data_IF_494191155105
#
_entry.id   IF_494191155105
#
_cell.length_a   1.000
_cell.length_b   1.000
_cell.length_c   1.000
_cell.angle_alpha   90.00
_cell.angle_beta   90.00
_cell.angle_gamma   90.00
#
_symmetry.space_group_name_H-M   'P 1'
#
loop_
_entity.id
_entity.type
_entity.pdbx_description
1 polymer ?
#
# COMPACT_ATOMS: atom_id res chain seq x y z
N UNK A 1 -52.17 15.68 26.47
CA UNK A 1 -51.35 17.11 26.50
C UNK A 1 -50.88 16.36 28.04
N UNK A 2 -49.69 16.41 28.09
CA UNK A 2 -48.94 16.39 29.28
C UNK A 2 -47.42 16.66 28.94
N UNK A 3 -46.40 18.25 28.67
CA UNK A 3 -45.65 18.80 28.75
C UNK A 3 -44.30 18.11 29.74
N UNK A 4 -43.05 17.50 29.59
CA UNK A 4 -42.60 17.04 30.37
C UNK A 4 -41.01 18.01 30.01
N UNK A 5 -41.20 19.42 30.68
CA UNK A 5 -40.31 20.12 30.72
C UNK A 5 -38.38 19.70 31.42
N UNK A 6 -37.80 19.44 30.79
CA UNK A 6 -36.62 19.10 31.43
C UNK A 6 -35.40 19.78 31.04
N UNK A 7 -34.92 20.80 31.94
CA UNK A 7 -34.07 21.50 32.36
C UNK A 7 -32.43 21.49 31.88
N UNK A 8 -31.92 22.52 30.89
CA UNK A 8 -30.83 22.00 29.97
C UNK A 8 -30.54 22.98 31.42
N UNK A 9 -29.18 22.26 32.23
CA UNK A 9 -28.23 22.87 33.40
C UNK A 9 -26.91 23.23 32.06
N UNK A 10 -26.71 24.63 31.79
CA UNK A 10 -25.42 24.67 31.18
C UNK A 10 -24.26 25.62 32.57
N UNK A 11 -23.20 24.34 32.34
CA UNK A 11 -22.51 24.36 33.65
C UNK A 11 -21.39 25.10 32.48
N UNK A 12 -21.14 26.42 32.49
CA UNK A 12 -19.71 26.87 31.88
C UNK A 12 -18.79 26.65 32.62
N UNK A 13 -17.51 26.15 33.19
CA UNK A 13 -16.26 25.54 33.57
C UNK A 13 -15.55 27.19 33.06
N UNK A 14 -15.37 27.89 33.47
CA UNK A 14 -14.27 29.25 33.91
C UNK A 14 -12.81 28.29 33.94
N UNK A 15 -11.95 29.07 32.45
CA UNK A 15 -10.76 28.73 32.08
C UNK A 15 -10.27 30.18 32.91
N UNK A 16 -9.53 29.26 34.14
CA UNK A 16 -8.33 30.04 34.96
C UNK A 16 -6.81 30.15 34.39
N UNK A 17 -6.82 31.27 33.54
CA UNK A 17 -5.56 31.25 32.88
C UNK A 17 -4.21 31.28 34.32
N UNK A 18 -3.22 30.97 34.08
CA UNK A 18 -2.03 30.56 34.77
C UNK A 18 -1.47 31.64 33.66
N UNK A 19 -1.38 33.34 34.38
CA UNK A 19 -0.01 33.91 33.84
C UNK A 19 0.69 33.98 34.48
N UNK A 20 1.95 34.25 33.95
CA UNK A 20 3.32 34.92 34.90
C UNK A 20 4.33 33.58 34.92
N UNK A 21 5.32 33.53 34.60
CA UNK A 21 6.61 33.42 35.51
C UNK A 21 7.76 33.99 34.73
N UNK A 22 7.89 35.00 34.92
CA UNK A 22 9.20 35.97 34.62
C UNK A 22 10.55 34.95 34.62
N UNK A 23 11.68 34.39 34.01
CA UNK A 23 12.87 34.49 34.54
C UNK A 23 13.89 35.28 33.57
N UNK A 24 14.46 36.34 33.95
CA UNK A 24 15.63 36.97 33.18
C UNK A 24 16.87 36.23 33.11
N UNK A 25 17.72 36.00 32.01
CA UNK A 25 18.52 35.34 31.42
C UNK A 25 19.12 35.35 30.63
N UNK A 26 19.57 36.57 30.39
CA UNK A 26 20.86 37.14 29.28
C UNK A 26 21.77 36.54 29.08
N UNK A 27 22.06 36.20 27.74
CA UNK A 27 23.42 36.84 26.37
C UNK A 27 23.47 36.68 25.18
N UNK A 28 23.63 36.81 24.23
CA UNK A 28 24.09 36.64 22.73
C UNK A 28 23.43 36.94 21.71
N UNK A 29 23.81 38.36 21.63
CA UNK A 29 23.38 38.80 20.05
C UNK A 29 24.60 38.39 19.16
N UNK A 30 24.14 37.87 18.29
CA UNK A 30 24.97 38.32 17.04
C UNK A 30 24.77 38.52 15.73
N UNK A 31 24.93 39.13 14.90
CA UNK A 31 24.34 39.99 13.82
C UNK A 31 24.75 39.18 12.57
N UNK A 32 23.56 39.68 11.15
CA UNK A 32 23.79 39.93 10.42
C UNK A 32 24.53 38.56 8.71
N UNK A 33 23.87 38.71 7.94
CA UNK A 33 24.40 38.25 6.54
C UNK A 33 23.01 37.47 5.85
N UNK A 34 22.46 38.54 5.46
CA UNK A 34 21.96 38.52 4.05
C UNK A 34 22.78 37.59 2.68
N UNK A 35 22.22 36.75 1.95
CA UNK A 35 22.90 36.46 0.99
C UNK A 35 21.89 35.98 0.36
N UNK A 36 21.02 36.73 -0.79
CA UNK A 36 20.55 35.62 -1.85
C UNK A 36 21.71 35.29 -2.94
N UNK A 37 21.83 34.08 -3.80
CA UNK A 37 22.90 33.51 -4.48
C UNK A 37 21.84 32.78 -6.10
N UNK A 38 21.89 33.83 -7.18
CA UNK A 38 21.04 33.63 -8.29
C UNK A 38 21.37 31.84 -8.80
N UNK A 39 21.16 31.89 -9.56
CA UNK A 39 20.67 30.80 -10.86
C UNK A 39 22.00 30.78 -11.02
N UNK A 40 22.59 29.62 -12.00
CA UNK A 40 23.48 29.16 -13.23
C UNK A 40 22.56 27.92 -13.90
N UNK A 41 22.07 28.25 -14.76
CA UNK A 41 22.04 27.42 -15.98
C UNK A 41 23.43 27.30 -16.45
N UNK A 42 23.61 26.42 -17.10
CA UNK A 42 24.74 26.22 -18.36
C UNK A 42 24.26 24.88 -19.40
N UNK A 43 23.42 25.58 -19.97
CA UNK A 43 23.35 24.61 -21.34
C UNK A 43 24.65 25.16 -22.46
N UNK A 44 25.43 24.56 -22.74
CA UNK A 44 25.81 24.83 -24.10
C UNK A 44 25.67 23.35 -25.33
N UNK A 45 25.28 23.66 -26.49
CA UNK A 45 24.90 22.32 -27.35
C UNK A 45 26.48 22.23 -28.07
N UNK A 46 26.45 21.16 -29.05
CA UNK A 46 27.37 20.94 -30.25
C UNK A 46 28.44 19.98 -30.26
N UNK A 47 28.61 18.89 -30.54
CA UNK A 47 27.43 18.45 -32.07
C UNK A 47 28.35 17.21 -32.34
N UNK A 48 27.24 16.40 -32.63
CA UNK A 48 27.57 14.88 -34.01
C UNK A 48 29.05 14.86 -34.10
N UNK A 49 28.81 13.49 -34.31
CA UNK A 49 28.84 12.10 -35.20
C UNK A 49 28.15 11.34 -35.42
N UNK A 50 27.56 10.58 -36.72
CA UNK A 50 26.75 9.65 -37.28
C UNK A 50 27.22 8.68 -37.76
N UNK A 51 27.04 7.17 -37.79
CA UNK A 51 27.38 6.34 -38.52
C UNK A 51 26.43 5.22 -38.30
N UNK A 52 25.09 5.22 -39.09
CA UNK A 52 24.62 3.60 -39.20
C UNK A 52 25.57 2.83 -39.75
N UNK A 53 25.53 1.31 -39.87
CA UNK A 53 25.72 0.57 -40.95
C UNK A 53 24.34 -0.86 -40.49
N UNK A 54 24.01 -0.86 -41.32
CA UNK A 54 22.78 -1.99 -41.83
C UNK A 54 23.38 -3.06 -42.50
N UNK A 55 23.94 -3.94 -42.87
CA UNK A 55 23.62 -4.74 -43.65
C UNK A 55 23.56 -6.79 -43.22
N UNK A 56 22.02 -6.98 -44.33
CA UNK A 56 21.33 -8.25 -44.42
C UNK A 56 22.30 -9.03 -45.02
N UNK A 57 22.22 -10.22 -44.60
CA UNK A 57 21.65 -11.46 -45.97
C UNK A 57 21.82 -12.84 -45.09
N UNK A 58 20.80 -13.32 -44.49
CA UNK A 58 19.99 -14.48 -45.77
C UNK A 58 20.70 -15.72 -45.44
N UNK A 59 19.48 -16.34 -44.83
CA UNK A 59 19.55 -17.93 -45.27
C UNK A 59 20.41 -19.12 -45.63
N UNK A 60 20.70 -19.98 -45.29
CA UNK A 60 20.42 -21.46 -45.64
C UNK A 60 20.23 -23.01 -44.51
N UNK A 61 18.76 -23.34 -45.03
CA UNK A 61 18.42 -24.46 -44.35
C UNK A 61 19.31 -26.02 -44.52
N UNK A 62 18.82 -26.97 -44.24
CA UNK A 62 18.75 -28.24 -44.86
C UNK A 62 19.37 -29.47 -43.84
N UNK A 63 18.79 -29.68 -43.03
CA UNK A 63 18.70 -31.50 -42.86
C UNK A 63 19.60 -32.68 -42.85
N UNK A 64 19.73 -33.90 -42.26
CA UNK A 64 20.36 -34.62 -42.36
C UNK A 64 20.87 -35.64 -41.27
N UNK A 65 19.75 -36.53 -40.76
CA UNK A 65 19.40 -37.79 -40.00
C UNK A 65 20.84 -38.59 -39.93
N UNK A 66 21.17 -39.39 -38.84
CA UNK A 66 21.56 -40.66 -38.50
C UNK A 66 21.70 -41.21 -37.38
N UNK A 67 20.44 -42.09 -37.00
CA UNK A 67 20.34 -43.19 -35.74
C UNK A 67 20.47 -43.79 -34.77
N UNK A 68 20.33 -44.08 -33.94
CA UNK A 68 19.89 -45.58 -33.49
C UNK A 68 21.49 -45.95 -32.62
N UNK A 69 21.03 -46.68 -31.23
CA UNK A 69 20.14 -46.97 -30.39
C UNK A 69 20.76 -47.53 -28.99
N UNK A 70 20.19 -47.48 -28.20
CA UNK A 70 20.09 -48.78 -26.97
C UNK A 70 19.86 -48.90 -25.91
N UNK A 71 18.56 -49.61 -25.72
CA UNK A 71 17.69 -50.20 -23.95
C UNK A 71 18.78 -49.59 -22.79
N UNK A 72 17.98 -49.89 -21.68
CA UNK A 72 17.68 -50.57 -21.36
C UNK A 72 16.46 -49.88 -19.81
N UNK A 73 15.29 -50.45 -19.63
CA UNK A 73 14.53 -50.68 -18.64
C UNK A 73 14.36 -51.51 -17.94
N UNK A 74 13.84 -51.06 -16.48
CA UNK A 74 13.81 -51.96 -15.89
C UNK A 74 12.80 -51.24 -14.72
N UNK A 75 11.97 -51.81 -14.33
CA UNK A 75 11.16 -51.46 -13.47
C UNK A 75 11.48 -52.07 -12.36
N UNK A 76 11.02 -51.29 -10.68
CA UNK A 76 10.32 -51.31 -9.62
C UNK A 76 9.08 -50.83 -8.79
N UNK A 77 8.42 -51.91 -8.41
CA UNK A 77 7.28 -51.44 -8.08
C UNK A 77 6.40 -50.74 -6.66
N UNK A 78 5.55 -49.95 -6.92
CA UNK A 78 5.04 -49.47 -5.55
C UNK A 78 4.43 -50.09 -4.39
N UNK A 79 4.86 -49.75 -2.52
CA UNK A 79 4.01 -49.94 -2.14
C UNK A 79 3.84 -49.22 -0.98
N UNK A 80 2.61 -49.20 -0.67
CA UNK A 80 2.17 -48.61 0.17
C UNK A 80 2.57 -48.84 1.39
N UNK A 81 3.00 -47.92 2.63
CA UNK A 81 2.38 -48.32 4.32
C UNK A 81 2.24 -47.42 4.80
N UNK A 82 1.21 -47.10 5.57
CA UNK A 82 0.82 -46.38 6.72
C UNK A 82 1.82 -46.17 7.68
N UNK A 83 2.35 -45.76 8.71
CA UNK A 83 2.42 -45.98 9.98
C UNK A 83 2.67 -44.33 10.67
N UNK A 84 1.89 -44.37 11.50
CA UNK A 84 1.88 -42.96 12.10
C UNK A 84 3.15 -43.09 13.40
N UNK A 85 3.62 -41.63 13.27
CA UNK A 85 4.42 -40.96 13.72
C UNK A 85 3.87 -39.83 14.77
N UNK A 86 3.86 -40.00 15.94
CA UNK A 86 3.53 -38.68 16.38
C UNK A 86 4.18 -37.10 15.99
N UNK A 87 3.67 -36.60 15.50
CA UNK A 87 4.13 -35.16 15.57
C UNK A 87 3.89 -34.63 17.03
N UNK A 88 4.82 -34.24 17.80
CA UNK A 88 5.04 -33.01 18.68
C UNK A 88 4.80 -32.01 17.84
N UNK A 89 3.97 -31.23 18.61
CA UNK A 89 3.85 -29.72 18.49
C UNK A 89 4.78 -28.98 17.70
N UNK A 90 4.81 -28.61 16.09
CA UNK A 90 6.19 -28.16 15.93
C UNK A 90 6.00 -26.40 16.06
N UNK A 91 6.93 -26.02 16.87
CA UNK A 91 7.08 -24.75 17.10
C UNK A 91 6.68 -24.24 15.96
N UNK A 92 5.96 -23.43 15.91
CA UNK A 92 5.57 -23.03 14.31
C UNK A 92 6.11 -21.70 14.11
N UNK A 93 7.78 -21.68 13.82
CA UNK A 93 8.10 -20.23 14.00
C UNK A 93 7.67 -19.56 12.88
N UNK A 94 6.58 -18.45 13.09
CA UNK A 94 6.01 -17.77 11.94
C UNK A 94 7.47 -17.03 11.23
N UNK A 95 7.42 -17.56 10.17
CA UNK A 95 8.43 -16.74 9.06
C UNK A 95 8.05 -15.70 8.80
N UNK A 96 8.77 -14.39 8.66
CA UNK A 96 7.91 -13.20 8.12
C UNK A 96 6.99 -13.27 6.87
N UNK A 97 7.69 -14.00 6.03
CA UNK A 97 6.91 -13.88 4.66
C UNK A 97 5.63 -15.08 4.37
N UNK A 98 5.36 -15.82 5.33
CA UNK A 98 4.28 -16.42 5.82
C UNK A 98 3.22 -15.17 6.65
N UNK A 99 3.79 -14.92 7.47
CA UNK A 99 2.83 -13.73 7.50
C UNK A 99 2.20 -12.53 6.65
N UNK A 100 3.01 -12.36 6.02
CA UNK A 100 2.77 -11.15 5.00
C UNK A 100 1.47 -11.96 3.65
N UNK A 101 2.21 -13.02 3.48
CA UNK A 101 1.06 -13.62 2.57
C UNK A 101 -0.37 -14.18 3.48
N UNK A 102 -0.31 -14.38 4.57
CA UNK A 102 -1.59 -14.90 5.75
C UNK A 102 -2.77 -13.60 5.37
N UNK A 103 -1.29 -12.68 6.05
CA UNK A 103 -2.40 -11.44 6.23
C UNK A 103 -3.13 -10.81 5.03
N UNK A 104 -2.38 -10.97 4.08
CA UNK A 104 -2.99 -10.20 2.80
C UNK A 104 -4.46 -11.32 2.40
N UNK A 105 -4.07 -12.47 2.37
CA UNK A 105 -5.50 -13.41 2.06
C UNK A 105 -6.39 -13.46 2.81
N UNK A 106 -6.11 -13.45 4.35
CA UNK A 106 -7.15 -12.58 5.13
C UNK A 106 -7.93 -11.45 5.12
N UNK A 107 -7.28 -10.33 4.36
CA UNK A 107 -7.77 -8.77 4.09
C UNK A 107 -8.78 -9.14 2.96
N UNK A 108 -8.11 -10.00 1.48
CA UNK A 108 -8.74 -10.08 0.35
C UNK A 108 -9.85 -10.86 0.16
N UNK A 109 -9.48 -11.85 1.16
CA UNK A 109 -10.60 -13.74 1.28
C UNK A 109 -11.10 -13.76 2.13
N UNK A 110 -10.63 -13.54 3.30
CA UNK A 110 -10.55 -14.24 4.41
C UNK A 110 -11.95 -13.28 5.86
N UNK A 111 -12.67 -13.00 5.07
CA UNK A 111 -13.41 -11.89 5.77
C UNK A 111 -15.37 -12.57 5.79
N UNK A 112 -15.13 -13.47 5.23
CA UNK A 112 -16.65 -13.99 4.97
C UNK A 112 -17.67 -13.87 5.78
N UNK A 113 -17.53 -14.09 6.62
CA UNK A 113 -18.20 -13.67 7.99
C UNK A 113 -18.79 -12.55 8.56
N UNK A 114 -17.75 -11.91 8.29
CA UNK A 114 -18.01 -10.25 8.40
C UNK A 114 -19.43 -10.08 7.97
N UNK A 115 -19.94 -8.95 8.71
CA UNK A 115 -21.08 -7.93 7.57
C UNK A 115 -19.99 -6.84 6.73
N UNK A 116 -20.40 -6.57 5.20
CA UNK A 116 -19.70 -5.75 5.07
C UNK A 116 -19.43 -4.43 4.95
N UNK A 117 -19.88 -4.17 6.15
CA UNK A 117 -19.28 -2.52 6.53
C UNK A 117 -18.10 -2.96 7.86
N UNK A 118 -17.86 -4.02 8.28
CA UNK A 118 -16.98 -4.09 9.19
C UNK A 118 -15.80 -4.90 8.70
N UNK A 119 -15.69 -5.08 7.11
CA UNK A 119 -14.85 -5.57 6.38
C UNK A 119 -13.36 -4.28 6.09
N UNK A 120 -12.45 -5.10 6.47
CA UNK A 120 -11.18 -4.47 6.39
C UNK A 120 -11.13 -4.07 4.49
N UNK A 121 -10.74 -2.91 3.93
CA UNK A 121 -11.14 -2.92 2.23
C UNK A 121 -10.01 -2.21 1.86
N UNK A 122 -9.83 -2.78 0.87
CA UNK A 122 -8.14 -2.57 0.07
C UNK A 122 -8.42 -2.83 -1.03
N UNK A 123 -7.63 -2.13 -2.02
CA UNK A 123 -7.25 -2.22 -3.27
C UNK A 123 -5.66 -3.45 -2.89
N UNK A 124 -5.84 -4.52 -3.84
CA UNK A 124 -4.85 -5.58 -4.12
C UNK A 124 -3.76 -4.91 -4.42
N UNK A 125 -3.88 -4.27 -5.34
CA UNK A 125 -2.80 -3.63 -5.83
C UNK A 125 -1.44 -2.23 -5.29
N UNK A 126 -2.61 -1.71 -4.11
CA UNK A 126 -2.34 -1.32 -2.80
C UNK A 126 -1.36 -2.00 -1.97
N UNK A 127 -2.22 -2.84 -1.68
CA UNK A 127 -1.53 -4.03 -0.82
C UNK A 127 -0.54 -4.29 -0.78
N UNK A 128 -0.09 -4.60 -2.39
CA UNK A 128 1.11 -5.57 -2.87
C UNK A 128 2.28 -4.68 -2.78
N UNK A 129 1.90 -3.11 -2.81
CA UNK A 129 3.00 -2.72 -2.45
C UNK A 129 3.88 -1.55 -1.35
N UNK A 130 2.69 -2.38 -0.02
CA UNK A 130 2.75 -2.01 1.15
C UNK A 130 4.28 -3.25 1.79
N UNK A 131 5.33 -2.39 2.01
CA UNK A 131 6.00 -3.06 3.26
C UNK A 131 5.38 -3.80 4.00
N UNK A 132 4.37 -4.99 4.52
CA UNK A 132 4.26 -5.80 5.26
C UNK A 132 4.88 -6.23 6.49
N UNK A 133 6.20 -6.53 6.26
CA UNK A 133 7.37 -6.85 6.86
C UNK A 133 7.28 -5.76 7.90
N UNK A 134 7.60 -4.77 7.63
CA UNK A 134 8.30 -3.63 8.58
C UNK A 134 6.76 -3.51 9.40
N UNK A 135 5.59 -3.54 8.91
CA UNK A 135 4.30 -3.38 9.35
C UNK A 135 4.41 -4.20 11.06
N UNK A 136 4.73 -5.72 10.41
CA UNK A 136 4.67 -6.60 11.50
C UNK A 136 5.59 -6.40 12.55
N UNK A 137 6.65 -6.13 12.36
CA UNK A 137 7.51 -5.33 13.35
C UNK A 137 7.38 -4.36 14.45
N UNK A 138 6.66 -3.61 13.63
CA UNK A 138 6.09 -2.43 14.03
C UNK A 138 4.68 -2.77 14.82
N UNK A 139 4.14 -3.75 14.70
CA UNK A 139 2.79 -4.34 15.35
C UNK A 139 3.35 -5.10 16.56
N UNK A 140 4.21 -5.89 16.72
CA UNK A 140 4.82 -6.63 17.60
C UNK A 140 5.67 -5.84 18.42
N UNK A 141 6.17 -4.83 18.18
CA UNK A 141 7.16 -3.83 19.32
C UNK A 141 6.29 -3.21 19.71
N UNK A 142 4.76 -2.63 19.29
CA UNK A 142 3.68 -2.34 20.21
C UNK A 142 2.90 -2.93 21.25
N UNK A 143 3.42 -4.37 21.03
CA UNK A 143 3.18 -5.50 22.15
C UNK A 143 1.85 -6.13 21.50
N UNK A 144 1.78 -6.64 20.02
CA UNK A 144 0.60 -7.09 18.96
C UNK A 144 0.63 -8.63 19.37
N UNK A 145 0.36 -9.53 18.86
CA UNK A 145 -0.34 -10.63 19.24
C UNK A 145 0.08 -11.72 17.91
N UNK A 146 1.38 -11.95 17.66
CA UNK A 146 2.12 -12.59 16.25
C UNK A 146 1.45 -13.60 16.04
N UNK A 147 0.58 -14.31 16.68
CA UNK A 147 -0.45 -15.26 16.18
C UNK A 147 -1.66 -15.05 15.23
N UNK A 148 -2.19 -13.99 15.87
CA UNK A 148 -3.43 -13.09 15.20
C UNK A 148 -3.59 -12.03 14.04
N UNK A 149 -4.03 -12.91 13.12
CA UNK A 149 -4.32 -12.11 11.84
C UNK A 149 -5.34 -10.79 11.30
N UNK A 150 -5.84 -11.44 12.31
CA UNK A 150 -7.06 -10.15 12.27
C UNK A 150 -6.62 -9.23 12.67
N UNK A 151 -6.36 -9.16 13.77
CA UNK A 151 -5.45 -7.93 14.64
C UNK A 151 -4.57 -7.20 14.21
N UNK A 152 -3.59 -8.15 13.40
CA UNK A 152 -2.74 -7.65 12.16
C UNK A 152 -3.19 -7.14 11.04
N UNK A 153 -4.05 -7.37 10.72
CA UNK A 153 -4.80 -7.18 9.95
C UNK A 153 -5.45 -5.76 9.55
N UNK A 154 -6.01 -5.32 10.62
CA UNK A 154 -6.46 -4.39 11.24
C UNK A 154 -5.46 -3.23 12.01
N UNK A 155 -4.28 -3.46 12.75
CA UNK A 155 -3.45 -2.93 12.78
C UNK A 155 -2.26 -2.06 11.13
N UNK A 156 -2.18 -3.09 9.98
CA UNK A 156 -1.88 -2.66 8.87
C UNK A 156 -2.92 -1.51 8.19
N UNK A 157 -4.18 -1.81 8.43
CA UNK A 157 -5.37 -0.56 7.57
C UNK A 157 -5.16 0.22 8.64
N UNK A 158 -4.71 0.71 9.64
CA UNK A 158 -4.94 1.81 10.40
C UNK A 158 -3.69 2.46 10.25
N UNK A 159 -1.91 1.97 10.20
CA UNK A 159 -0.76 2.10 10.17
C UNK A 159 -0.03 2.42 8.96
N UNK A 160 -0.49 1.77 7.91
CA UNK A 160 0.35 1.15 6.47
C UNK A 160 0.35 2.79 6.17
N UNK A 161 1.79 3.16 6.14
CA UNK A 161 2.26 4.39 5.18
C UNK A 161 1.20 5.11 3.90
N UNK A 162 1.07 6.35 3.62
CA UNK A 162 0.46 6.73 2.24
C UNK A 162 1.56 6.44 1.53
N UNK A 163 1.25 5.68 0.23
CA UNK A 163 2.44 5.35 -0.96
C UNK A 163 2.71 7.00 -1.26
N UNK A 164 4.29 7.04 -1.95
CA UNK A 164 4.26 8.29 -2.09
C UNK A 164 3.42 8.20 -3.66
N UNK A 165 3.30 7.12 -4.31
CA UNK A 165 2.36 6.58 -5.82
C UNK A 165 1.19 6.57 -5.65
N UNK A 166 0.80 6.59 -4.88
CA UNK A 166 -0.81 5.94 -4.80
C UNK A 166 -1.62 6.40 -5.53
N UNK A 167 -2.08 8.01 -5.81
CA UNK A 167 -2.60 8.36 -7.35
C UNK A 167 -2.83 7.90 -8.74
N UNK A 168 -1.24 7.31 -8.60
CA UNK A 168 -0.88 6.39 -9.96
C UNK A 168 -1.79 5.17 -9.69
N UNK A 169 -1.68 4.54 -9.00
CA UNK A 169 -1.71 3.17 -8.49
C UNK A 169 -3.51 3.16 -8.49
N UNK A 170 -3.87 4.09 -7.68
CA UNK A 170 -5.55 4.33 -7.86
C UNK A 170 -6.56 4.55 -9.28
N UNK A 171 -5.63 5.57 -9.92
CA UNK A 171 -5.83 6.33 -11.59
C UNK A 171 -6.00 4.64 -12.50
N UNK A 172 -5.06 3.66 -11.97
CA UNK A 172 -5.33 2.61 -12.78
C UNK A 172 -5.94 1.41 -12.44
N UNK A 173 -6.22 1.73 -11.37
CA UNK A 173 -7.90 0.89 -10.43
C UNK A 173 -9.26 1.68 -10.91
N UNK A 174 -8.95 2.41 -10.80
CA UNK A 174 -10.09 3.15 -10.94
C UNK A 174 -10.30 3.12 -12.80
N UNK A 175 -9.61 3.08 -13.62
CA UNK A 175 -9.54 3.00 -14.82
C UNK A 175 -9.72 1.50 -15.47
N UNK A 176 -9.65 0.49 -14.75
CA UNK A 176 -9.31 -0.94 -14.70
C UNK A 176 -11.12 -1.50 -14.28
N UNK A 177 -11.67 -0.70 -13.50
CA UNK A 177 -12.88 -0.96 -12.56
C UNK A 177 -14.11 -0.28 -13.53
N UNK A 178 -13.69 1.05 -13.78
CA UNK A 178 -14.88 1.44 -14.33
C UNK A 178 -14.78 2.19 -15.97
N UNK A 179 -13.35 2.22 -16.33
CA UNK A 179 -12.97 2.59 -17.40
C UNK A 179 -12.64 4.29 -17.51
N UNK A 180 -12.95 4.74 -16.53
CA UNK A 180 -12.83 6.68 -16.07
C UNK A 180 -11.72 6.80 -15.88
N UNK A 181 -11.28 7.75 -16.28
CA UNK A 181 -10.13 8.72 -16.06
C UNK A 181 -10.55 9.89 -15.07
N UNK A 182 -9.94 10.00 -14.02
CA UNK A 182 -9.51 11.21 -13.08
C UNK A 182 -9.20 12.23 -13.56
N UNK A 183 -10.30 13.50 -13.61
CA UNK A 183 -9.84 14.91 -13.65
C UNK A 183 -9.43 15.74 -12.51
N UNK A 184 -9.76 15.24 -11.45
CA UNK A 184 -9.41 15.91 -10.12
C UNK A 184 -9.71 15.18 -8.91
N UNK A 185 -8.83 14.91 -7.85
CA UNK A 185 -8.77 14.53 -6.85
C UNK A 185 -8.82 15.83 -5.45
N UNK A 186 -9.82 15.82 -4.58
CA UNK A 186 -10.10 16.99 -3.68
C UNK A 186 -9.89 16.56 -2.39
N UNK A 187 -8.99 16.82 -1.60
CA UNK A 187 -8.83 16.34 -0.57
C UNK A 187 -10.17 16.36 0.16
N UNK A 188 -10.36 15.49 0.89
CA UNK A 188 -11.59 15.65 2.33
C UNK A 188 -10.81 15.90 3.28
N UNK A 189 -10.87 14.30 4.13
CA UNK A 189 -10.74 14.63 5.33
C UNK A 189 -9.35 13.25 5.89
N UNK A 190 -8.41 13.38 6.82
CA UNK A 190 -7.20 12.34 6.76
C UNK A 190 -6.88 11.89 5.53
N UNK A 191 -6.95 10.70 5.25
CA UNK A 191 -6.68 9.90 3.77
C UNK A 191 -7.60 10.08 3.08
N UNK A 192 -8.42 10.88 3.23
CA UNK A 192 -9.85 10.42 1.85
C UNK A 192 -9.72 11.57 0.48
N UNK A 193 -10.32 11.12 -0.15
CA UNK A 193 -10.53 11.90 -1.55
C UNK A 193 -11.49 11.70 -2.59
N UNK A 194 -12.14 12.74 -2.82
CA UNK A 194 -13.52 12.98 -3.47
C UNK A 194 -12.44 12.70 -4.93
N UNK A 195 -13.09 11.98 -5.79
CA UNK A 195 -12.60 11.80 -7.29
C UNK A 195 -13.54 12.53 -7.79
N UNK A 196 -13.22 13.16 -9.37
CA UNK A 196 -14.09 13.66 -10.24
C UNK A 196 -13.75 13.12 -11.32
N UNK A 197 -14.85 12.55 -12.30
CA UNK A 197 -14.06 12.04 -13.73
C UNK A 197 -15.28 13.16 -14.81
N UNK A 198 -14.65 13.33 -15.64
CA UNK A 198 -15.16 13.91 -17.12
C UNK A 198 -16.90 13.18 -17.46
N UNK A 199 -17.97 13.35 -17.36
CA UNK A 199 -19.38 12.56 -17.87
C UNK A 199 -19.86 13.69 -18.80
N UNK A 200 -20.04 13.68 -20.22
CA UNK A 200 -20.38 14.29 -20.97
C UNK A 200 -19.76 16.13 -21.15
N UNK A 201 -18.70 15.94 -20.78
CA UNK A 201 -18.27 17.26 -20.68
C UNK A 201 -17.99 17.98 -19.65
N UNK A 202 -18.76 17.39 -18.98
CA UNK A 202 -18.59 18.15 -17.19
C UNK A 202 -17.67 17.31 -16.31
N UNK A 203 -17.44 18.37 -15.47
CA UNK A 203 -16.51 17.83 -14.05
C UNK A 203 -17.83 17.28 -12.77
N UNK A 204 -17.84 15.70 -12.62
CA UNK A 204 -18.89 15.26 -11.74
C UNK A 204 -18.04 14.44 -10.44
N UNK A 205 -18.78 14.68 -9.23
CA UNK A 205 -18.22 13.66 -8.15
C UNK A 205 -18.16 12.33 -8.96
N UNK A 206 -17.58 10.95 -8.39
CA UNK A 206 -17.45 10.11 -9.11
C UNK A 206 -17.65 8.94 -7.66
N UNK A 207 -16.39 8.69 -7.01
CA UNK A 207 -16.01 7.95 -5.75
C UNK A 207 -15.37 9.01 -4.46
N UNK A 208 -15.25 8.34 -3.98
CA UNK A 208 -14.36 8.65 -2.86
C UNK A 208 -13.34 7.58 -2.41
N UNK A 209 -12.21 7.37 -2.58
CA UNK A 209 -10.86 6.80 -2.19
C UNK A 209 -9.77 7.19 -1.13
N UNK A 210 -9.78 5.93 -0.59
CA UNK A 210 -8.50 6.23 0.47
C UNK A 210 -6.90 6.49 -0.06
N UNK A 211 -6.21 7.32 -0.07
CA UNK A 211 -4.92 7.73 -0.59
C UNK A 211 -3.96 6.05 0.28
N UNK A 212 -4.15 5.73 1.64
CA UNK A 212 -4.20 4.77 2.08
C UNK A 212 -3.66 3.53 1.43
N UNK A 213 -5.12 3.23 1.76
CA UNK A 213 -6.10 1.83 0.91
C UNK A 213 -6.14 1.26 -0.27
N UNK A 214 -6.41 2.39 -0.95
CA UNK A 214 -6.56 2.15 -2.57
C UNK A 214 -7.85 1.77 -2.34
N UNK A 215 -8.59 1.70 -1.90
CA UNK A 215 -9.69 1.24 -1.84
C UNK A 215 -10.90 2.81 -2.11
N UNK A 216 -11.73 2.48 -3.10
CA UNK A 216 -12.93 3.40 -3.10
C UNK A 216 -14.13 3.07 -3.57
N UNK A 217 -15.03 3.88 -3.08
CA UNK A 217 -16.62 3.57 -3.45
C UNK A 217 -17.52 4.75 -4.05
N UNK A 218 -18.91 4.59 -4.17
CA UNK A 218 -19.56 5.83 -4.82
C UNK A 218 -20.17 5.23 -5.56
#
# INVERSE_FOLDING_TARGET
MKKIIISLLVSTMFLTACSLKDSDGKSGQNNKGDKEITESSNDTNEEKDVTKNTEDNKDNNTTGNYDNDSDNNSSIESSNNTSGESQSPSDDSINKENISEKVKDYIINGQGDKPEAEKYKWSTRFLNEVNIATLYDDYIAAGGNSSDIEEFAKYITLNAPILSNWEALFKEDLKDTYGEDVVKLEHLEGDLYQVYVNKDGSEVPFVVVSARTGYFHG
#
